data_IF_182489711272
#
_entry.id   IF_182489711272
#
_cell.length_a   1.000
_cell.length_b   1.000
_cell.length_c   1.000
_cell.angle_alpha   90.00
_cell.angle_beta   90.00
_cell.angle_gamma   90.00
#
_symmetry.space_group_name_H-M   'P 1'
#
loop_
_entity.id
_entity.type
_entity.pdbx_description
1 polymer ?
#
# COMPACT_ATOMS: atom_id res chain seq x y z
N UNK A 1 1.24 -5.52 21.60
CA UNK A 1 1.06 -6.71 21.09
C UNK A 1 1.61 -7.60 22.42
N UNK A 2 2.77 -7.79 23.23
CA UNK A 2 3.37 -8.08 24.05
C UNK A 2 2.03 -8.04 25.54
N UNK A 3 2.07 -6.93 25.76
CA UNK A 3 0.96 -6.67 27.01
C UNK A 3 -0.13 -7.14 26.76
N UNK A 4 -0.81 -7.19 25.38
CA UNK A 4 -2.76 -8.20 25.37
C UNK A 4 -2.32 -9.58 25.17
N UNK A 5 -1.08 -10.09 25.16
CA UNK A 5 -0.96 -11.54 25.53
C UNK A 5 -0.97 -11.75 26.65
N UNK A 6 -0.53 -11.04 27.99
CA UNK A 6 -0.12 -11.44 28.90
C UNK A 6 -1.61 -11.61 29.66
N UNK A 7 -1.66 -12.78 30.54
CA UNK A 7 -3.04 -12.95 31.24
C UNK A 7 -3.06 -12.52 32.52
N UNK A 8 -1.65 -12.13 32.75
CA UNK A 8 -1.51 -11.34 34.35
C UNK A 8 -0.40 -10.32 33.84
N UNK A 9 -0.98 -8.96 34.49
CA UNK A 9 -0.25 -7.90 34.31
C UNK A 9 0.50 -7.50 35.44
N UNK A 10 2.20 -7.57 35.42
CA UNK A 10 2.64 -7.15 36.65
C UNK A 10 3.40 -5.46 36.49
N UNK A 11 3.96 -4.81 37.88
CA UNK A 11 4.13 -3.82 37.83
C UNK A 11 5.02 -3.50 36.80
N UNK A 12 6.36 -3.91 36.91
CA UNK A 12 7.27 -3.94 35.82
C UNK A 12 6.36 -3.91 33.89
N UNK A 13 5.51 -4.62 33.84
CA UNK A 13 5.32 -4.60 32.74
C UNK A 13 4.14 -3.19 32.56
N UNK A 14 3.20 -2.50 33.44
CA UNK A 14 2.96 -1.88 33.50
C UNK A 14 3.40 -0.71 33.21
N UNK A 15 5.36 -0.42 33.95
CA UNK A 15 5.60 0.75 33.61
C UNK A 15 6.66 0.94 32.92
N UNK A 16 6.75 -0.52 31.94
CA UNK A 16 6.96 -0.16 30.76
C UNK A 16 6.34 -0.30 29.77
N UNK A 17 4.71 -0.54 29.88
CA UNK A 17 3.77 0.07 28.68
C UNK A 17 3.53 1.77 28.80
N UNK A 18 3.53 2.22 30.32
CA UNK A 18 3.48 3.50 30.49
C UNK A 18 4.70 4.50 30.06
N UNK A 19 6.39 3.88 29.65
CA UNK A 19 6.88 4.08 29.31
C UNK A 19 6.72 4.62 27.59
N UNK A 20 6.21 3.58 27.16
CA UNK A 20 6.28 2.90 25.27
C UNK A 20 5.14 4.09 25.13
N UNK A 21 3.87 4.52 26.16
CA UNK A 21 2.81 5.32 25.89
C UNK A 21 3.41 7.05 25.72
N UNK A 22 4.66 6.99 26.99
CA UNK A 22 5.24 8.28 26.75
C UNK A 22 5.63 8.90 25.86
N UNK A 23 6.46 7.84 25.34
CA UNK A 23 7.75 8.09 23.88
C UNK A 23 7.04 7.71 22.83
N UNK A 24 5.60 7.25 22.94
CA UNK A 24 4.64 7.71 21.44
C UNK A 24 4.11 8.49 21.07
N UNK A 25 3.82 9.71 22.62
CA UNK A 25 3.09 10.75 22.87
C UNK A 25 4.35 11.74 22.44
N UNK A 26 5.47 11.53 22.81
CA UNK A 26 7.03 12.24 22.55
C UNK A 26 6.98 12.55 20.81
N UNK A 27 6.45 11.70 20.35
CA UNK A 27 7.28 11.20 18.90
C UNK A 27 6.06 12.00 18.47
N UNK A 28 4.83 12.08 18.32
CA UNK A 28 3.64 12.94 17.76
C UNK A 28 4.53 14.61 18.06
N UNK A 29 4.48 14.91 19.45
CA UNK A 29 5.04 16.29 19.21
C UNK A 29 6.37 16.54 17.98
N UNK A 30 7.31 15.90 18.15
CA UNK A 30 8.36 15.74 17.14
C UNK A 30 7.87 16.32 15.67
N UNK A 31 6.42 16.05 15.20
CA UNK A 31 5.81 16.69 14.02
C UNK A 31 6.00 18.43 13.83
N UNK A 32 6.30 19.44 15.19
CA UNK A 32 6.39 20.35 15.30
C UNK A 32 8.17 20.29 15.55
N UNK A 33 9.00 19.55 15.41
CA UNK A 33 10.44 19.79 15.24
C UNK A 33 10.78 20.68 14.13
N UNK A 34 11.58 21.59 14.38
CA UNK A 34 12.48 22.43 13.23
C UNK A 34 12.97 21.53 11.63
N UNK A 35 13.47 19.88 12.37
CA UNK A 35 14.32 19.36 11.67
C UNK A 35 13.06 18.37 10.40
N UNK A 36 13.27 19.23 9.27
CA UNK A 36 12.55 18.42 8.13
C UNK A 36 12.55 16.93 8.19
N UNK A 37 13.89 16.46 8.64
CA UNK A 37 13.86 14.85 8.83
C UNK A 37 12.98 13.94 9.96
N UNK A 38 13.27 14.80 10.71
CA UNK A 38 12.56 14.10 12.67
C UNK A 38 11.01 14.27 12.12
N UNK A 39 10.83 15.36 11.19
CA UNK A 39 9.49 15.66 10.61
C UNK A 39 8.63 14.65 10.09
N UNK A 40 9.76 14.09 8.97
CA UNK A 40 8.99 13.06 7.93
C UNK A 40 9.12 11.98 8.94
N UNK A 41 9.39 11.57 10.06
CA UNK A 41 10.21 10.33 10.45
C UNK A 41 8.62 10.08 11.08
N UNK A 42 8.43 11.13 12.04
CA UNK A 42 7.55 11.67 12.74
C UNK A 42 5.84 10.78 12.17
N UNK A 43 5.54 11.47 11.22
CA UNK A 43 4.50 11.38 9.99
C UNK A 43 4.54 9.83 9.90
N UNK A 44 5.53 8.92 9.62
CA UNK A 44 5.64 8.06 9.50
C UNK A 44 5.37 6.61 10.80
N UNK A 45 6.00 7.52 11.81
CA UNK A 45 5.46 6.79 12.92
C UNK A 45 3.76 6.64 13.50
N UNK A 46 3.40 8.15 13.41
CA UNK A 46 1.98 8.66 13.54
C UNK A 46 1.02 7.81 12.49
N UNK A 47 1.09 7.62 11.59
CA UNK A 47 0.82 6.65 10.56
C UNK A 47 0.59 4.85 11.17
N UNK A 48 1.49 4.39 11.24
CA UNK A 48 1.74 3.00 12.24
C UNK A 48 1.15 2.84 13.18
N UNK A 49 0.98 4.06 14.66
CA UNK A 49 -0.19 4.29 15.57
C UNK A 49 -1.07 4.31 15.03
N UNK A 50 -1.97 5.21 14.15
CA UNK A 50 -3.30 5.11 13.85
C UNK A 50 -3.63 4.14 13.33
N UNK A 51 -2.71 3.36 12.32
CA UNK A 51 -3.19 1.86 11.68
C UNK A 51 -3.30 1.18 13.22
N UNK A 52 -2.31 1.35 14.33
CA UNK A 52 -2.31 -0.09 15.46
C UNK A 52 -3.31 0.21 16.16
N UNK A 53 -3.80 1.65 16.55
CA UNK A 53 -5.04 1.77 17.89
C UNK A 53 -6.28 2.04 16.58
N UNK A 54 -6.21 1.54 15.46
CA UNK A 54 -7.62 1.49 14.97
C UNK A 54 -7.88 0.00 14.33
N UNK A 55 -9.32 -0.56 14.63
CA UNK A 55 -9.95 -1.84 14.53
C UNK A 55 -9.77 -1.94 13.00
N UNK A 56 -9.48 -2.80 11.94
CA UNK A 56 -9.56 -3.91 11.09
C UNK A 56 -11.16 -3.98 10.60
N UNK A 57 -11.61 -3.46 9.22
CA UNK A 57 -12.59 -3.70 9.29
C UNK A 57 -12.73 -4.91 7.79
N UNK A 58 -13.97 -5.30 7.53
CA UNK A 58 -14.31 -6.12 6.32
C UNK A 58 -13.36 -5.83 4.86
N UNK A 59 -13.19 -4.77 4.79
CA UNK A 59 -12.88 -3.97 3.52
C UNK A 59 -11.43 -3.61 3.81
N UNK A 60 -10.76 -3.44 4.82
CA UNK A 60 -9.16 -2.87 5.36
C UNK A 60 -8.34 -3.78 4.37
N UNK A 61 -7.53 -2.86 3.34
CA UNK A 61 -6.63 -3.45 2.91
C UNK A 61 -5.07 -3.74 3.57
N UNK A 62 -4.28 -4.87 4.50
CA UNK A 62 -3.66 -4.74 5.32
C UNK A 62 -2.47 -5.81 4.12
N UNK A 63 -1.55 -5.12 3.73
CA UNK A 63 -0.31 -5.56 3.32
C UNK A 63 -0.11 -6.98 3.93
N UNK A 64 0.42 -8.11 3.24
CA UNK A 64 0.86 -8.93 4.07
C UNK A 64 2.07 -9.49 4.57
N UNK A 65 2.60 -8.22 4.58
CA UNK A 65 3.80 -8.45 5.69
C UNK A 65 3.19 -8.01 7.17
N UNK A 66 2.16 -7.08 7.20
CA UNK A 66 1.66 -6.53 8.19
C UNK A 66 0.38 -7.36 8.90
N UNK A 67 -0.06 -8.96 8.27
CA UNK A 67 -0.94 -9.50 8.36
C UNK A 67 -1.29 -9.94 9.70
N UNK A 68 -0.18 -9.75 10.67
CA UNK A 68 0.23 -10.60 12.09
C UNK A 68 -0.04 -9.36 12.86
N UNK A 69 0.55 -8.27 12.60
CA UNK A 69 0.53 -6.84 13.15
C UNK A 69 -1.37 -6.96 13.99
N UNK A 70 -0.89 -6.03 14.82
CA UNK A 70 -1.75 -6.32 16.30
C UNK A 70 -2.49 -5.03 15.73
N UNK A 71 -4.17 -4.82 16.04
CA UNK A 71 -4.73 -3.81 15.61
C UNK A 71 -6.05 -3.96 16.74
N UNK A 72 -6.56 -2.89 16.43
CA UNK A 72 -7.49 -2.80 18.23
C UNK A 72 -8.82 -3.74 17.93
N UNK A 73 -9.30 -4.42 16.68
CA UNK A 73 -10.26 -5.65 16.70
C UNK A 73 -9.78 -6.87 17.16
N UNK A 74 -8.09 -6.71 17.48
CA UNK A 74 -7.46 -7.82 17.99
C UNK A 74 -7.61 -7.94 19.59
N UNK A 75 -7.92 -6.98 20.06
CA UNK A 75 -7.26 -6.65 21.79
C UNK A 75 -9.06 -7.08 21.93
N UNK A 76 -8.98 -8.20 23.81
CA UNK A 76 -10.14 -8.49 24.12
C UNK A 76 -10.89 -7.03 24.82
N UNK A 77 -12.09 -7.26 24.59
CA UNK A 77 -12.94 -5.98 25.64
C UNK A 77 -12.58 -5.84 27.30
N UNK A 78 -12.64 -7.09 27.46
CA UNK A 78 -12.06 -7.37 29.22
C UNK A 78 -10.66 -7.67 29.52
N UNK A 79 -9.77 -7.33 28.35
CA UNK A 79 -8.74 -7.05 29.10
C UNK A 79 -8.26 -6.22 30.53
N UNK A 80 -7.85 -6.81 31.13
CA UNK A 80 -7.61 -6.40 32.91
C UNK A 80 -6.47 -4.80 32.62
N UNK A 81 -5.88 -4.71 31.57
CA UNK A 81 -4.95 -3.10 32.25
C UNK A 81 -5.31 -2.27 30.76
N UNK A 82 -5.07 -3.02 29.68
CA UNK A 82 -5.16 -2.05 27.93
C UNK A 82 -6.45 -1.91 28.01
N UNK A 83 -7.08 -0.59 28.04
CA UNK A 83 -8.19 -0.39 27.53
C UNK A 83 -8.42 0.16 26.12
N UNK A 84 -9.65 -0.75 25.35
CA UNK A 84 -9.82 -0.10 23.66
C UNK A 84 -9.94 1.16 24.07
N UNK A 85 -11.00 1.62 24.30
CA UNK A 85 -11.62 2.98 24.12
C UNK A 85 -10.70 3.81 24.50
N UNK A 86 -9.73 3.59 25.37
CA UNK A 86 -8.21 4.86 25.67
C UNK A 86 -7.60 4.96 24.27
N UNK A 87 -7.65 3.82 23.51
CA UNK A 87 -6.82 3.57 22.43
C UNK A 87 -7.13 4.03 21.27
N UNK A 88 -8.36 3.50 21.00
CA UNK A 88 -8.84 4.20 19.92
C UNK A 88 -9.30 5.68 20.03
N UNK A 89 -9.50 6.49 21.05
CA UNK A 89 -9.20 7.79 21.44
C UNK A 89 -7.84 8.69 20.80
N UNK A 90 -6.92 7.98 21.38
CA UNK A 90 -5.59 8.31 20.73
C UNK A 90 -5.40 8.41 19.54
N UNK A 91 -5.74 7.17 19.14
CA UNK A 91 -5.40 6.77 17.57
C UNK A 91 -6.44 8.28 16.74
N UNK A 92 -7.85 8.64 16.99
CA UNK A 92 -8.11 9.60 16.77
C UNK A 92 -7.38 10.87 16.69
N UNK A 93 -7.09 11.05 18.07
CA UNK A 93 -6.20 11.98 18.66
C UNK A 93 -5.31 12.55 17.80
N UNK A 94 -4.05 11.36 16.75
CA UNK A 94 -3.02 11.05 16.26
C UNK A 94 -3.57 11.16 15.15
N UNK A 95 -4.50 11.11 14.62
CA UNK A 95 -5.05 11.37 13.53
C UNK A 95 -5.52 12.78 13.10
N UNK A 96 -6.19 13.37 14.10
CA UNK A 96 -6.02 14.96 14.32
C UNK A 96 -4.83 15.91 14.18
N UNK A 97 -3.77 15.26 14.52
CA UNK A 97 -2.66 16.02 15.24
C UNK A 97 -1.99 16.12 13.42
N UNK A 98 -2.27 14.49 12.55
CA UNK A 98 -1.50 14.49 11.25
C UNK A 98 -2.15 15.46 10.05
N UNK A 99 -3.87 15.42 10.24
CA UNK A 99 -4.58 16.79 9.67
C UNK A 99 -4.34 18.17 9.99
N UNK A 100 -3.71 18.27 11.19
CA UNK A 100 -3.65 19.65 11.58
C UNK A 100 -2.37 20.01 10.98
N UNK A 101 -1.54 19.08 10.87
CA UNK A 101 0.25 19.61 10.40
C UNK A 101 0.08 19.16 8.62
N UNK A 102 -0.72 18.97 8.23
CA UNK A 102 -0.98 18.91 6.48
C UNK A 102 -1.30 20.30 6.46
N UNK A 103 -2.07 21.27 6.89
CA UNK A 103 -2.87 22.30 6.64
C UNK A 103 -1.62 23.64 7.29
N UNK A 104 -1.18 23.65 7.54
CA UNK A 104 0.63 24.20 8.42
C UNK A 104 1.04 24.87 7.36
N UNK A 105 0.63 26.64 7.45
CA UNK A 105 1.51 27.19 5.87
C UNK A 105 3.25 26.84 5.70
N UNK A 106 3.74 26.67 6.59
CA UNK A 106 5.38 26.68 6.26
C UNK A 106 5.49 25.11 5.93
N UNK A 107 4.49 23.93 6.07
CA UNK A 107 5.14 22.62 5.37
C UNK A 107 5.62 22.58 4.44
N UNK A 108 6.87 21.81 4.51
CA UNK A 108 8.31 21.38 3.56
C UNK A 108 7.31 21.18 2.63
N UNK A 109 7.69 20.87 1.07
CA UNK A 109 7.32 19.56 0.07
C UNK A 109 7.69 18.11 0.53
N UNK A 110 8.70 17.84 0.96
CA UNK A 110 9.30 16.70 1.52
C UNK A 110 7.76 15.80 2.12
N UNK A 111 7.30 16.79 3.52
CA UNK A 111 6.85 16.23 4.89
C UNK A 111 5.35 16.41 3.86
N UNK A 112 4.84 17.20 3.34
CA UNK A 112 3.57 16.94 2.78
C UNK A 112 3.35 16.15 1.94
N UNK A 113 4.04 15.46 0.92
CA UNK A 113 4.41 14.23 0.14
C UNK A 113 4.45 13.01 1.11
N UNK A 114 4.86 12.93 2.12
CA UNK A 114 4.43 12.06 2.91
C UNK A 114 3.96 11.75 3.95
N UNK A 115 3.09 12.65 4.44
CA UNK A 115 1.28 12.95 4.61
C UNK A 115 0.66 12.72 3.81
N UNK A 116 0.70 12.89 2.57
CA UNK A 116 0.01 12.54 1.86
C UNK A 116 -0.01 10.75 1.38
N UNK A 117 1.22 9.98 1.42
CA UNK A 117 1.24 8.84 1.07
C UNK A 117 0.99 7.99 2.45
N UNK A 118 0.84 8.80 3.72
CA UNK A 118 0.59 8.01 4.91
C UNK A 118 -1.10 8.31 4.83
N UNK A 119 -1.74 9.64 4.62
CA UNK A 119 -3.28 9.21 4.84
C UNK A 119 -4.03 8.44 3.61
N UNK A 120 -2.98 8.28 2.74
CA UNK A 120 -3.95 7.28 1.58
C UNK A 120 -3.13 5.91 2.09
N UNK A 121 -2.16 5.49 3.24
CA UNK A 121 -2.16 4.26 3.84
C UNK A 121 -3.35 3.99 4.48
N UNK A 122 -3.56 5.07 4.94
CA UNK A 122 -4.57 5.11 6.46
C UNK A 122 -5.41 4.75 5.51
N UNK A 123 -6.44 5.66 5.38
CA UNK A 123 -7.56 5.12 4.10
C UNK A 123 -7.93 4.19 3.60
N UNK A 124 -7.02 2.95 2.85
CA UNK A 124 -6.87 2.01 2.39
C UNK A 124 -7.28 0.99 3.82
N UNK A 125 -6.09 0.73 4.65
CA UNK A 125 -5.75 -0.14 5.80
C UNK A 125 -7.06 0.14 6.80
N UNK A 126 -7.21 1.56 6.58
CA UNK A 126 -8.89 1.99 7.88
C UNK A 126 -9.68 2.56 6.90
N UNK A 127 -10.41 2.02 6.14
CA UNK A 127 -11.54 2.61 5.10
C UNK A 127 -12.70 3.97 5.97
N UNK A 128 -12.82 3.40 7.51
CA UNK A 128 -13.58 4.10 8.34
C UNK A 128 -13.46 5.40 8.71
N UNK A 129 -11.83 5.65 8.01
CA UNK A 129 -11.45 7.15 8.12
C UNK A 129 -11.58 8.24 6.72
N UNK A 130 -12.10 6.91 5.66
CA UNK A 130 -11.79 7.91 4.39
C UNK A 130 -12.01 9.37 4.04
N UNK A 131 -13.48 9.78 5.14
CA UNK A 131 -14.23 10.43 4.72
C UNK A 131 -13.02 11.78 4.96
N UNK A 132 -12.46 11.54 6.51
CA UNK A 132 -11.54 12.90 6.53
C UNK A 132 -10.23 12.80 5.95
N UNK A 133 -10.00 11.90 5.42
CA UNK A 133 -8.65 11.60 4.21
C UNK A 133 -9.38 12.28 2.70
N UNK A 134 -9.96 12.14 2.10
CA UNK A 134 -10.89 12.78 1.26
C UNK A 134 -11.27 14.32 1.46
N UNK A 135 -11.25 14.34 2.53
CA UNK A 135 -12.04 16.07 3.32
C UNK A 135 -10.26 16.69 2.74
N UNK A 136 -9.19 15.88 3.69
CA UNK A 136 -7.55 16.80 3.97
C UNK A 136 -7.44 16.87 2.09
N UNK A 137 -7.74 15.63 1.45
CA UNK A 137 -6.53 16.19 -0.18
C UNK A 137 -7.89 17.29 -0.81
N UNK A 138 -9.17 17.49 0.17
CA UNK A 138 -9.82 18.74 -1.29
C UNK A 138 -9.35 19.59 -0.65
N UNK A 139 -9.12 19.49 0.23
CA UNK A 139 -8.55 20.86 1.41
C UNK A 139 -7.25 21.66 0.66
N UNK A 140 -6.62 20.59 0.61
CA UNK A 140 -4.96 20.65 0.38
C UNK A 140 -5.17 20.87 -0.98
N UNK A 141 -5.80 20.56 -1.56
CA UNK A 141 -5.84 20.88 -3.09
C UNK A 141 -6.47 22.35 -3.78
N UNK A 142 -7.21 22.79 -2.71
CA UNK A 142 -8.03 24.22 -2.89
C UNK A 142 -6.33 25.13 -2.15
N UNK A 143 -5.68 24.90 -1.61
CA UNK A 143 -5.08 25.06 -0.15
C UNK A 143 -3.67 25.06 -0.34
N UNK A 144 -2.97 24.78 -1.57
CA UNK A 144 -1.46 24.84 -1.01
C UNK A 144 -0.83 25.59 -0.80
N UNK A 145 0.05 25.20 0.16
CA UNK A 145 1.29 26.20 0.88
C UNK A 145 2.07 27.44 0.21
N UNK A 146 1.70 28.86 0.25
CA UNK A 146 2.25 29.37 -0.64
C UNK A 146 3.84 29.92 -0.51
N UNK A 147 4.48 29.05 0.54
CA UNK A 147 5.70 28.65 0.43
C UNK A 147 6.50 27.82 -0.21
N UNK A 148 5.57 27.14 -1.20
CA UNK A 148 5.97 26.16 -2.06
C UNK A 148 6.75 26.79 -3.55
N UNK A 149 7.79 26.41 -4.04
CA UNK A 149 8.33 26.41 -5.15
C UNK A 149 6.98 25.49 -6.56
N UNK A 150 7.88 26.72 -7.38
CA UNK A 150 6.55 25.83 -8.37
C UNK A 150 6.44 24.57 -8.57
N UNK A 151 8.09 24.36 -8.55
CA UNK A 151 8.63 22.86 -9.04
C UNK A 151 8.00 21.78 -8.02
N UNK A 152 7.70 22.06 -6.32
CA UNK A 152 6.93 21.82 -5.46
C UNK A 152 5.87 21.45 -5.61
N UNK A 153 5.13 22.49 -6.24
CA UNK A 153 3.56 22.45 -6.23
C UNK A 153 3.26 21.24 -7.14
N UNK A 154 4.65 21.13 -8.52
CA UNK A 154 4.19 20.47 -9.10
C UNK A 154 4.05 18.75 -8.98
N UNK A 155 5.31 19.05 -8.03
CA UNK A 155 5.41 17.46 -7.33
C UNK A 155 4.18 16.70 -6.48
N UNK A 156 3.98 18.02 -5.53
CA UNK A 156 2.78 17.11 -5.19
C UNK A 156 1.34 17.16 -5.34
N UNK A 157 1.25 17.84 -6.33
CA UNK A 157 0.13 17.19 -7.50
C UNK A 157 0.24 16.23 -8.02
N UNK A 158 1.53 15.53 -8.54
CA UNK A 158 1.71 14.57 -9.00
C UNK A 158 1.56 13.28 -7.89
N UNK A 159 1.85 13.76 -6.68
CA UNK A 159 1.78 12.97 -5.61
C UNK A 159 0.46 12.61 -4.86
N UNK A 160 -0.79 13.93 -5.25
CA UNK A 160 -1.78 13.88 -4.65
C UNK A 160 -2.91 13.16 -5.94
N UNK A 161 -2.68 13.22 -6.79
CA UNK A 161 -3.35 12.59 -8.18
C UNK A 161 -2.54 11.38 -8.04
N UNK A 162 -1.65 10.70 -7.29
CA UNK A 162 -0.92 9.33 -7.43
C UNK A 162 -1.84 8.67 -6.37
N UNK A 163 -1.66 9.00 -5.40
CA UNK A 163 -2.59 8.64 -4.00
C UNK A 163 -4.09 8.67 -4.25
N UNK A 164 -4.60 9.80 -4.87
CA UNK A 164 -6.25 9.62 -5.21
C UNK A 164 -6.57 8.53 -6.05
N UNK A 165 -5.91 8.26 -7.17
CA UNK A 165 -5.79 7.07 -7.78
C UNK A 165 -5.52 5.74 -6.85
N UNK A 166 -4.83 5.49 -6.04
CA UNK A 166 -4.54 4.61 -5.25
C UNK A 166 -5.77 4.18 -4.55
N UNK A 167 -6.13 5.19 -3.93
CA UNK A 167 -7.21 4.98 -2.90
C UNK A 167 -8.89 5.22 -3.85
N UNK A 168 -9.12 5.46 -4.94
CA UNK A 168 -9.73 5.01 -5.89
C UNK A 168 -10.48 3.73 -5.94
N UNK A 169 -9.04 2.87 -6.34
CA UNK A 169 -9.18 1.38 -6.40
C UNK A 169 -10.07 0.62 -5.44
N UNK A 170 -9.99 0.86 -4.22
CA UNK A 170 -10.45 0.37 -2.88
C UNK A 170 -12.04 0.09 -2.94
N UNK A 171 -12.53 -1.07 -2.63
CA UNK A 171 -14.06 -0.79 -2.78
C UNK A 171 -14.59 0.22 -2.29
N UNK A 172 -14.28 0.38 -1.01
CA UNK A 172 -14.90 1.89 0.43
C UNK A 172 -14.88 2.86 -0.32
N UNK A 173 -14.18 3.11 -1.74
CA UNK A 173 -14.39 4.73 -1.70
C UNK A 173 -15.63 4.76 -3.33
N UNK A 174 -16.40 4.48 -3.04
CA UNK A 174 -17.92 4.29 -3.90
C UNK A 174 -18.61 5.32 -3.42
N UNK A 175 -18.31 5.56 -2.50
CA UNK A 175 -19.43 7.04 -1.59
C UNK A 175 -18.70 8.21 -1.93
N UNK A 176 -17.64 8.00 -2.33
CA UNK A 176 -16.28 9.23 -2.57
C UNK A 176 -15.84 9.69 -3.52
N UNK A 177 -16.52 8.51 -4.40
CA UNK A 177 -15.73 8.27 -6.14
C UNK A 177 -16.28 9.83 -6.80
N UNK A 178 -17.46 10.36 -6.38
CA UNK A 178 -17.45 11.79 -7.49
C UNK A 178 -16.61 13.03 -6.52
N UNK A 179 -16.45 13.09 -5.68
CA UNK A 179 -15.38 13.84 -4.99
C UNK A 179 -14.06 13.55 -6.02
N UNK A 180 -13.53 12.63 -5.04
CA UNK A 180 -12.23 11.37 -6.03
C UNK A 180 -11.91 12.24 -7.23
N UNK A 181 -12.91 11.92 -8.27
CA UNK A 181 -12.64 12.12 -9.85
C UNK A 181 -13.30 13.57 -9.88
N UNK A 182 -13.82 14.48 -9.23
CA UNK A 182 -13.70 15.49 -9.77
C UNK A 182 -12.30 16.52 -9.45
N UNK A 183 -11.06 15.90 -7.93
CA UNK A 183 -10.28 16.22 -8.11
C UNK A 183 -9.13 15.59 -8.81
N UNK A 184 -9.37 14.22 -9.51
CA UNK A 184 -8.80 14.09 -10.41
C UNK A 184 -8.65 14.50 -11.58
N UNK A 185 -9.82 14.80 -11.96
CA UNK A 185 -9.69 15.78 -13.33
C UNK A 185 -9.39 17.20 -13.56
N UNK A 186 -9.49 17.80 -12.30
CA UNK A 186 -8.93 18.74 -12.25
C UNK A 186 -7.60 19.47 -11.69
N UNK A 187 -6.76 17.94 -11.66
CA UNK A 187 -5.75 17.44 -11.64
C UNK A 187 -4.95 17.00 -13.07
N UNK A 188 -5.82 17.07 -13.82
CA UNK A 188 -5.28 16.60 -15.74
C UNK A 188 -4.92 15.13 -16.17
N UNK A 189 -6.09 14.37 -14.57
CA UNK A 189 -6.38 12.85 -14.78
C UNK A 189 -7.22 12.27 -16.18
N UNK A 190 -6.89 12.01 -17.09
CA UNK A 190 -7.94 11.08 -18.59
C UNK A 190 -9.16 10.66 -17.72
N UNK A 191 -9.91 10.85 -18.57
CA UNK A 191 -11.25 9.75 -17.44
C UNK A 191 -11.17 8.43 -18.04
N UNK A 192 -10.51 8.14 -18.86
CA UNK A 192 -9.96 6.55 -19.08
C UNK A 192 -9.39 5.81 -18.03
N UNK A 193 -8.12 6.60 -17.37
CA UNK A 193 -7.30 6.32 -16.32
C UNK A 193 -8.24 6.39 -15.17
N UNK A 194 -9.03 7.33 -14.80
CA UNK A 194 -10.19 7.00 -14.02
C UNK A 194 -11.33 5.94 -13.92
N UNK A 195 -11.46 5.85 -14.95
CA UNK A 195 -12.49 4.82 -15.35
C UNK A 195 -11.89 2.87 -15.14
N UNK A 196 -10.75 3.10 -15.11
CA UNK A 196 -9.84 1.66 -15.13
C UNK A 196 -9.59 1.62 -13.75
N UNK A 197 -9.56 2.69 -12.54
CA UNK A 197 -9.09 2.42 -11.55
C UNK A 197 -10.57 2.62 -10.06
N UNK A 198 -11.91 2.19 -11.38
CA UNK A 198 -13.04 2.47 -10.24
C UNK A 198 -12.97 0.68 -9.69
N UNK A 199 -13.69 0.94 -8.82
CA UNK A 199 -13.88 -0.90 -8.15
C UNK A 199 -14.83 -1.38 -9.08
N UNK A 200 -14.67 -2.29 -9.15
CA UNK A 200 -16.05 -3.35 -10.04
C UNK A 200 -16.87 -3.64 -8.94
N UNK A 201 -18.02 -3.09 -9.49
CA UNK A 201 -19.55 -3.56 -8.59
C UNK A 201 -19.63 -5.17 -8.76
N UNK A 202 -18.70 -5.66 -8.85
CA UNK A 202 -18.91 -7.68 -8.81
C UNK A 202 -19.59 -7.76 -7.43
N UNK A 203 -20.95 -7.65 -7.27
CA UNK A 203 -21.53 -8.43 -6.36
C UNK A 203 -21.03 -9.66 -6.25
N UNK A 204 -21.10 -10.28 -4.86
CA UNK A 204 -20.67 -11.70 -4.24
C UNK A 204 -21.95 -12.73 -5.03
N UNK A 205 -21.71 -12.93 -6.01
CA UNK A 205 -22.36 -13.93 -6.71
C UNK A 205 -22.44 -15.30 -5.82
N UNK A 206 -23.74 -15.23 -4.77
CA UNK A 206 -24.43 -16.44 -4.53
C UNK A 206 -24.95 -16.99 -5.93
N UNK A 207 -23.92 -17.93 -5.98
CA UNK A 207 -24.78 -19.04 -6.87
C UNK A 207 -25.21 -20.50 -5.50
N UNK A 208 -25.95 -20.63 -5.75
CA UNK A 208 -26.73 -21.67 -5.00
C UNK A 208 -25.86 -23.21 -5.53
N UNK A 209 -24.64 -23.99 -4.90
CA UNK A 209 -24.38 -24.97 -5.40
C UNK A 209 -25.48 -25.89 -5.66
N UNK A 210 -26.15 -26.67 -6.13
CA UNK A 210 -26.75 -27.56 -6.31
C UNK A 210 -25.98 -28.99 -5.92
N UNK A 211 -26.47 -29.37 -5.28
CA UNK A 211 -25.71 -30.69 -4.93
C UNK A 211 -26.56 -32.05 -5.53
N UNK A 212 -25.80 -32.82 -6.38
CA UNK A 212 -25.95 -33.76 -6.96
C UNK A 212 -25.30 -34.85 -6.87
N UNK A 213 -25.70 -36.14 -6.08
CA UNK A 213 -24.96 -36.97 -5.68
C UNK A 213 -23.97 -38.05 -6.77
N UNK A 214 -23.10 -38.72 -6.47
CA UNK A 214 -22.83 -39.41 -7.63
C UNK A 214 -22.71 -41.12 -7.07
N UNK A 215 -23.65 -42.13 -7.45
CA UNK A 215 -23.30 -43.07 -7.30
C UNK A 215 -24.26 -44.04 -8.36
N UNK A 216 -23.24 -44.65 -9.34
CA UNK A 216 -23.76 -46.12 -9.97
C UNK A 216 -22.86 -46.97 -11.17
N UNK A 217 -22.05 -47.65 -10.78
CA UNK A 217 -21.59 -49.01 -11.72
C UNK A 217 -21.75 -49.51 -12.49
N UNK A 218 -21.58 -49.77 -13.49
CA UNK A 218 -20.74 -51.13 -14.11
C UNK A 218 -20.56 -50.71 -15.88
N UNK A 219 -19.48 -50.74 -16.16
CA UNK A 219 -18.43 -52.60 -16.61
C UNK A 219 -19.56 -53.14 -17.49
N UNK A 220 -18.77 -53.31 -18.50
CA UNK A 220 -17.90 -54.43 -19.37
C UNK A 220 -17.92 -54.43 -20.99
N UNK A 221 -16.55 -54.76 -21.51
CA UNK A 221 -16.03 -55.31 -22.49
C UNK A 221 -16.83 -55.25 -23.88
N UNK A 222 -16.16 -54.78 -24.97
CA UNK A 222 -15.47 -55.24 -26.15
C UNK A 222 -15.97 -56.79 -26.46
N UNK A 223 -15.70 -57.33 -28.15
CA UNK A 223 -15.36 -56.35 -28.82
C UNK A 223 -15.70 -56.66 -30.47
N UNK A 224 -15.10 -55.96 -31.73
CA UNK A 224 -14.68 -56.44 -32.84
C UNK A 224 -15.47 -55.87 -34.21
N UNK A 225 -14.56 -55.51 -34.91
CA UNK A 225 -14.27 -55.23 -36.08
C UNK A 225 -14.94 -54.31 -37.30
N UNK A 226 -13.69 -53.80 -37.93
CA UNK A 226 -14.15 -53.08 -39.25
C UNK A 226 -13.19 -51.75 -39.64
N UNK A 227 -11.96 -51.38 -39.24
CA UNK A 227 -11.27 -50.98 -40.91
C UNK A 227 -11.55 -49.91 -41.44
N UNK A 228 -10.44 -48.89 -41.58
CA UNK A 228 -9.99 -48.76 -42.72
C UNK A 228 -8.87 -47.38 -42.41
N UNK A 229 -8.16 -47.49 -43.18
CA UNK A 229 -6.24 -47.38 -43.47
C UNK A 229 -6.02 -45.62 -43.66
N UNK A 230 -4.91 -45.04 -43.37
CA UNK A 230 -3.84 -45.25 -44.05
C UNK A 230 -2.87 -44.49 -43.59
N UNK A 231 -1.78 -44.95 -43.74
CA UNK A 231 -0.03 -44.44 -42.93
C UNK A 231 0.48 -43.09 -43.65
N UNK A 232 1.19 -42.60 -43.07
CA UNK A 232 2.25 -42.31 -42.36
C UNK A 232 3.61 -42.58 -43.64
N UNK A 233 4.12 -41.49 -44.45
CA UNK A 233 5.41 -41.58 -44.59
C UNK A 233 6.60 -40.63 -43.38
N UNK A 234 7.73 -41.37 -43.18
CA UNK A 234 8.64 -40.19 -42.33
C UNK A 234 9.78 -40.13 -43.18
N UNK A 235 10.16 -39.03 -43.22
CA UNK A 235 11.96 -39.12 -43.97
C UNK A 235 12.48 -37.89 -42.95
N UNK A 236 13.40 -38.16 -42.38
CA UNK A 236 14.46 -36.87 -42.02
C UNK A 236 14.83 -36.37 -42.74
N UNK A 237 15.89 -35.18 -42.74
CA UNK A 237 17.41 -34.73 -42.34
C UNK A 237 17.33 -33.58 -42.70
N UNK A 238 18.35 -33.03 -42.06
CA UNK A 238 19.55 -32.29 -42.19
C UNK A 238 19.48 -30.45 -41.98
N UNK A 239 20.53 -30.16 -40.86
CA UNK A 239 21.03 -28.75 -40.68
C UNK A 239 21.41 -27.75 -42.16
N UNK A 240 21.63 -26.66 -41.98
CA UNK A 240 22.30 -25.80 -42.82
C UNK A 240 24.10 -25.15 -42.51
N UNK A 241 24.81 -24.87 -43.06
CA UNK A 241 26.22 -24.84 -42.59
C UNK A 241 26.59 -23.02 -42.33
N UNK A 242 27.93 -22.64 -41.58
CA UNK A 242 27.85 -21.47 -41.31
C UNK A 242 28.96 -20.86 -42.49
N UNK A 243 28.38 -19.37 -42.69
CA UNK A 243 29.68 -18.18 -43.26
C UNK A 243 29.29 -17.06 -43.03
N UNK A 244 29.96 -16.03 -43.49
CA UNK A 244 31.13 -15.79 -42.22
C UNK A 244 31.14 -14.12 -41.76
N UNK A 245 32.21 -14.16 -41.09
CA UNK A 245 32.25 -13.04 -39.81
C UNK A 245 32.22 -11.60 -40.53
N UNK A 246 31.46 -10.72 -40.03
CA UNK A 246 31.63 -9.09 -40.13
C UNK A 246 31.42 -8.45 -38.50
N UNK A 247 33.13 -8.22 -38.12
CA UNK A 247 32.96 -7.02 -37.06
C UNK A 247 31.99 -6.00 -37.22
N UNK A 248 30.99 -6.05 -36.64
CA UNK A 248 30.82 -4.76 -35.63
C UNK A 248 30.40 -4.94 -34.29
N UNK A 249 31.53 -4.47 -33.64
CA UNK A 249 31.61 -4.39 -32.07
C UNK A 249 30.52 -3.50 -31.60
N UNK A 250 28.78 -4.13 -31.29
CA UNK A 250 27.83 -3.03 -30.38
C UNK A 250 28.23 -3.22 -29.05
N UNK A 251 28.90 -2.15 -28.45
CA UNK A 251 29.40 -2.66 -27.12
C UNK A 251 27.83 -1.31 -26.40
N UNK A 252 26.78 -2.10 -25.91
CA UNK A 252 25.32 -1.46 -25.48
C UNK A 252 26.49 -0.73 -24.50
N UNK A 253 25.79 0.43 -24.24
CA UNK A 253 25.88 1.35 -23.37
C UNK A 253 25.60 1.16 -22.33
N UNK A 254 25.05 0.28 -21.72
CA UNK A 254 25.21 -0.10 -20.17
C UNK A 254 26.73 -0.89 -20.10
N UNK A 255 26.98 -1.71 -21.54
CA UNK A 255 28.37 -2.12 -20.86
C UNK A 255 29.62 -0.73 -20.40
N UNK A 256 29.47 0.10 -21.22
CA UNK A 256 30.30 1.00 -20.95
C UNK A 256 30.23 1.48 -19.62
N UNK A 257 29.21 1.83 -19.10
CA UNK A 257 29.07 2.37 -17.88
C UNK A 257 29.04 1.70 -16.97
N UNK A 258 29.05 0.21 -17.50
CA UNK A 258 29.66 -0.69 -15.95
C UNK A 258 31.00 -0.54 -15.96
N UNK A 259 31.89 -0.56 -17.10
CA UNK A 259 33.15 -0.17 -17.38
C UNK A 259 33.81 0.59 -16.47
N UNK A 260 32.93 1.91 -16.61
CA UNK A 260 33.24 2.95 -15.91
C UNK A 260 33.42 3.08 -14.29
N UNK A 261 32.19 2.46 -13.81
CA UNK A 261 31.85 2.58 -12.39
C UNK A 261 32.49 1.38 -11.53
N UNK A 262 32.90 0.61 -12.30
CA UNK A 262 33.41 -0.85 -11.79
C UNK A 262 34.86 -0.14 -11.24
N UNK A 263 35.54 0.53 -11.02
CA UNK A 263 37.16 0.54 -10.71
C UNK A 263 36.35 1.77 -9.79
N UNK A 264 35.56 2.16 -9.56
CA UNK A 264 34.98 3.14 -8.63
C UNK A 264 34.25 2.89 -7.42
N UNK A 265 34.03 1.25 -7.48
CA UNK A 265 33.04 0.67 -6.48
C UNK A 265 34.63 0.01 -5.26
N UNK A 266 35.17 1.31 -4.68
CA UNK A 266 36.00 0.70 -3.79
C UNK A 266 34.98 0.66 -2.31
N UNK A 267 36.10 -0.46 -1.57
CA UNK A 267 35.53 -0.24 -0.38
C UNK A 267 35.49 1.09 0.81
N UNK A 268 36.28 2.15 0.20
CA UNK A 268 36.36 2.85 0.50
C UNK A 268 35.05 4.26 0.20
N UNK A 269 34.50 3.91 -1.09
CA UNK A 269 33.78 4.87 -1.56
C UNK A 269 31.98 4.35 -1.28
N UNK A 270 31.96 3.04 -1.14
CA UNK A 270 30.64 2.48 -0.90
C UNK A 270 29.64 2.79 0.43
N UNK A 271 31.04 2.90 1.69
CA UNK A 271 30.55 3.48 2.92
C UNK A 271 30.08 5.05 3.26
N UNK A 272 29.72 6.42 2.10
CA UNK A 272 29.67 7.13 2.28
C UNK A 272 28.52 7.51 0.80
N UNK A 273 27.43 6.93 0.94
CA UNK A 273 26.09 6.73 0.28
C UNK A 273 25.30 6.24 1.18
#
# INVERSE_FOLDING_TARGET
QWMVKSKVINDLQEACWEMVSAMASDIILLLDSDNDGIRTHAIKFVEGLIITLSPRMPDSDVPKRHENDISLNRIPKDHPYIKHNVLWEEGKAALEQLLKFMVHPAISSINLTAALGSLASIARQRPMFMAEVIQAYETLHANLPPTLAKSQVSSVRKNLKLHLLSVLKHPSSFEFQAQITTLLVDLGTQQAEITRSMPSLKEPRKRPRDESDPALKKMKMEPALGEDDEDKDLEQAAAPPPKPSAQTSTHSDTDITAEFLQPLLTPENVANL
#
